data_IF_101363979554
#
_entry.id   IF_101363979554
#
_cell.length_a   1.000
_cell.length_b   1.000
_cell.length_c   1.000
_cell.angle_alpha   90.00
_cell.angle_beta   90.00
_cell.angle_gamma   90.00
#
_symmetry.space_group_name_H-M   'P 1'
#
loop_
_entity.id
_entity.type
_entity.pdbx_description
1 polymer ?
#
# COMPACT_ATOMS: atom_id res chain seq x y z
N UNK A 1 -7.01 -0.94 9.29
CA UNK A 1 -6.90 -2.09 7.72
C UNK A 1 -5.41 -2.68 7.99
N UNK A 2 -5.37 -4.01 7.70
CA UNK A 2 -4.06 -4.87 7.72
C UNK A 2 -3.69 -5.35 6.25
N UNK A 3 -2.21 -5.66 6.96
CA UNK A 3 -1.61 -6.10 5.19
C UNK A 3 -0.46 -6.85 6.05
N UNK A 4 -0.31 -8.14 5.32
CA UNK A 4 0.49 -8.98 5.73
C UNK A 4 1.22 -9.97 4.44
N UNK A 5 2.63 -9.85 4.40
CA UNK A 5 3.02 -9.62 2.89
C UNK A 5 4.11 -10.88 3.07
N UNK A 6 4.74 -11.37 2.29
CA UNK A 6 5.72 -11.96 2.35
C UNK A 6 7.18 -11.39 2.75
N UNK A 7 7.82 -11.98 3.43
CA UNK A 7 9.53 -10.98 3.60
C UNK A 7 10.26 -11.04 1.96
N UNK A 8 9.83 -11.85 1.10
CA UNK A 8 10.19 -11.16 -0.35
C UNK A 8 9.59 -9.99 -1.05
N UNK A 9 8.39 -9.69 -0.62
CA UNK A 9 7.32 -8.64 -1.14
C UNK A 9 7.22 -7.58 -0.37
N UNK A 10 7.82 -7.35 1.44
CA UNK A 10 7.90 -6.17 1.91
C UNK A 10 9.03 -6.73 2.89
N UNK A 11 10.28 -5.87 2.68
CA UNK A 11 10.86 -5.64 3.85
C UNK A 11 10.46 -4.92 4.95
N UNK A 12 10.90 -5.76 6.52
CA UNK A 12 10.70 -5.00 7.59
C UNK A 12 12.18 -4.24 8.13
N UNK A 13 12.00 -3.08 8.27
CA UNK A 13 13.28 -2.07 8.49
C UNK A 13 13.97 -3.13 9.25
N UNK A 14 15.32 -2.73 9.21
CA UNK A 14 16.52 -3.44 9.82
C UNK A 14 16.96 -3.14 11.32
N UNK A 15 16.27 -2.18 11.61
CA UNK A 15 16.22 -1.55 13.38
C UNK A 15 15.20 -2.25 14.00
N UNK A 16 13.95 -3.25 13.22
CA UNK A 16 12.94 -3.54 13.56
C UNK A 16 13.08 -5.36 13.84
N UNK A 17 14.58 -6.05 13.67
CA UNK A 17 14.64 -7.13 13.71
C UNK A 17 15.08 -7.41 14.52
N UNK A 18 14.40 -8.62 15.19
CA UNK A 18 14.55 -9.13 16.78
C UNK A 18 15.77 -10.53 16.00
N UNK A 19 16.75 -10.27 16.62
CA UNK A 19 17.35 -11.69 16.83
C UNK A 19 16.95 -12.85 17.06
N UNK A 20 16.92 -13.78 16.00
CA UNK A 20 15.90 -15.40 16.80
C UNK A 20 14.95 -15.95 16.38
N UNK A 21 14.22 -15.13 15.33
CA UNK A 21 12.88 -14.97 14.91
C UNK A 21 12.66 -16.32 13.83
N UNK A 22 13.00 -17.22 14.55
CA UNK A 22 12.54 -18.60 13.59
C UNK A 22 10.64 -19.06 13.23
N UNK A 23 10.01 -18.36 14.41
CA UNK A 23 8.58 -18.24 14.11
C UNK A 23 7.53 -17.32 13.77
N UNK A 24 8.49 -16.24 13.43
CA UNK A 24 7.27 -14.91 12.63
C UNK A 24 7.35 -15.32 11.10
N UNK A 25 7.94 -16.62 11.01
CA UNK A 25 7.52 -17.78 9.46
C UNK A 25 6.51 -18.29 9.39
N UNK A 26 5.97 -18.36 10.92
CA UNK A 26 4.54 -19.00 11.12
C UNK A 26 3.16 -18.21 11.60
N UNK A 27 3.51 -16.91 11.19
CA UNK A 27 2.33 -15.93 11.38
C UNK A 27 1.36 -15.92 10.04
N UNK A 28 2.68 -15.67 8.63
CA UNK A 28 1.83 -16.10 7.88
C UNK A 28 1.19 -17.07 6.98
N UNK A 29 2.05 -18.12 7.39
CA UNK A 29 1.32 -19.52 7.03
C UNK A 29 0.43 -20.02 7.67
N UNK A 30 -0.21 -19.82 8.53
CA UNK A 30 -1.98 -20.02 8.87
C UNK A 30 -3.10 -19.02 8.67
N UNK A 31 -3.49 -18.04 8.29
CA UNK A 31 -4.13 -16.87 8.24
C UNK A 31 -4.22 -17.12 9.65
N UNK A 32 -3.98 -17.20 10.22
CA UNK A 32 -4.04 -16.58 11.85
C UNK A 32 -4.48 -15.19 12.28
N UNK A 33 -3.89 -14.28 11.29
CA UNK A 33 -3.71 -12.77 11.91
C UNK A 33 -5.27 -12.18 10.82
N UNK A 34 -5.33 -13.11 9.78
CA UNK A 34 -6.60 -12.68 8.88
C UNK A 34 -7.71 -13.16 9.77
N UNK A 35 -7.79 -14.37 10.12
CA UNK A 35 -8.87 -14.94 11.26
C UNK A 35 -9.27 -14.03 12.24
N UNK A 36 -7.91 -13.48 12.84
CA UNK A 36 -7.79 -12.58 14.42
C UNK A 36 -8.39 -11.54 13.89
N UNK A 37 -8.26 -11.00 13.01
CA UNK A 37 -8.44 -9.37 12.41
C UNK A 37 -10.07 -9.51 12.36
N UNK A 38 -10.86 -10.58 11.71
CA UNK A 38 -12.27 -11.10 11.24
C UNK A 38 -13.08 -11.30 13.22
N UNK A 39 -12.36 -11.96 13.94
CA UNK A 39 -13.11 -11.76 14.71
C UNK A 39 -13.11 -10.60 15.39
N UNK A 40 -12.09 -9.45 15.82
CA UNK A 40 -11.91 -8.19 16.30
C UNK A 40 -12.82 -7.22 15.27
N UNK A 41 -13.06 -7.67 14.22
CA UNK A 41 -13.86 -6.84 13.11
C UNK A 41 -14.97 -7.27 12.23
N UNK A 42 -16.02 -7.48 13.25
CA UNK A 42 -17.28 -8.12 12.21
C UNK A 42 -17.63 -7.28 11.30
N UNK A 43 -16.99 -8.18 9.87
CA UNK A 43 -18.01 -7.37 8.56
C UNK A 43 -16.89 -7.01 7.98
N UNK A 44 -15.33 -7.47 8.24
CA UNK A 44 -14.47 -7.38 7.82
C UNK A 44 -14.29 -8.04 6.10
N UNK A 45 -13.40 -7.46 5.27
CA UNK A 45 -12.86 -8.43 4.25
C UNK A 45 -11.79 -8.58 4.24
N UNK A 46 -11.43 -9.70 3.72
CA UNK A 46 -9.87 -10.18 3.36
C UNK A 46 -9.69 -10.78 1.91
N UNK A 47 -8.81 -10.11 1.15
CA UNK A 47 -8.46 -10.39 0.52
C UNK A 47 -7.48 -11.10 0.24
N UNK A 48 -7.10 -12.64 0.01
CA UNK A 48 -5.86 -13.33 -0.27
C UNK A 48 -5.33 -13.32 -1.30
N UNK A 49 -3.76 -12.56 -1.77
CA UNK A 49 -2.95 -12.21 -2.84
C UNK A 49 -2.13 -13.49 -3.18
N UNK A 50 -2.37 -14.98 -2.68
CA UNK A 50 -1.91 -16.31 -2.83
C UNK A 50 -0.45 -16.44 -2.26
N UNK A 51 0.26 -16.61 -2.63
CA UNK A 51 1.70 -16.94 -2.10
C UNK A 51 2.80 -15.76 -1.78
N UNK A 52 1.78 -14.17 -1.97
CA UNK A 52 2.36 -13.40 -2.06
C UNK A 52 1.82 -12.50 -0.25
N UNK A 53 0.72 -13.21 0.14
CA UNK A 53 0.07 -12.78 1.98
C UNK A 53 -1.31 -12.41 1.28
N UNK A 54 -1.53 -11.36 2.24
CA UNK A 54 -3.12 -11.40 2.06
C UNK A 54 -3.05 -9.32 2.59
N UNK A 55 -4.16 -8.72 2.04
CA UNK A 55 -4.97 -7.86 2.91
C UNK A 55 -6.09 -7.49 3.49
N UNK A 56 -6.48 -7.17 4.61
CA UNK A 56 -7.66 -6.98 4.78
C UNK A 56 -8.67 -5.93 5.72
N UNK A 57 -9.10 -5.49 5.44
CA UNK A 57 -10.33 -4.19 5.77
C UNK A 57 -11.30 -4.11 6.52
N UNK A 58 -12.37 -3.49 7.18
CA UNK A 58 -13.10 -3.23 8.04
C UNK A 58 -13.47 -1.91 7.68
N UNK A 59 -15.02 -1.66 7.48
CA UNK A 59 -15.75 -0.57 8.16
C UNK A 59 -15.87 -0.24 9.38
N UNK A 60 -15.67 -1.13 10.33
CA UNK A 60 -16.62 -1.08 11.81
C UNK A 60 -15.56 -0.12 12.18
N UNK A 61 -16.21 0.76 13.37
CA UNK A 61 -15.55 2.14 14.24
C UNK A 61 -14.89 3.40 12.81
N UNK A 62 -15.55 3.31 11.18
CA UNK A 62 -14.88 4.10 10.57
C UNK A 62 -15.05 5.50 11.17
N UNK A 63 -13.70 6.73 10.87
CA UNK A 63 -13.60 7.66 11.41
C UNK A 63 -14.36 8.24 10.08
N UNK A 64 -15.73 9.36 10.29
CA UNK A 64 -16.03 9.65 8.79
C UNK A 64 -15.49 10.93 7.78
N UNK A 65 -13.93 11.07 8.73
CA UNK A 65 -13.39 12.60 8.36
C UNK A 65 -11.93 11.68 7.72
N UNK A 66 -12.05 10.31 7.66
CA UNK A 66 -10.61 9.80 7.24
C UNK A 66 -10.96 8.25 7.10
N UNK A 67 -12.51 8.04 5.90
CA UNK A 67 -12.82 7.09 5.58
C UNK A 67 -11.77 5.91 5.08
N UNK A 68 -11.84 4.48 5.27
CA UNK A 68 -11.03 3.03 4.79
C UNK A 68 -11.74 3.25 3.37
N UNK A 69 -10.92 3.44 2.33
CA UNK A 69 -11.34 2.90 1.01
C UNK A 69 -10.57 1.22 0.55
N UNK A 70 -10.92 0.56 -0.22
CA UNK A 70 -9.95 -0.58 -1.20
C UNK A 70 -10.48 -0.75 -2.55
N UNK A 71 -9.62 0.19 -2.75
CA UNK A 71 -9.28 -0.15 -4.69
C UNK A 71 -8.43 -0.72 -5.37
N UNK A 72 -9.39 -1.31 -6.90
CA UNK A 72 -8.66 -2.17 -7.50
C UNK A 72 -8.32 -2.24 -8.77
N UNK A 73 -7.23 -1.77 -9.35
CA UNK A 73 -7.04 -1.37 -10.91
C UNK A 73 -6.01 -2.36 -11.96
N UNK A 74 -5.91 -2.89 -12.89
CA UNK A 74 -5.00 -3.71 -13.09
C UNK A 74 -4.27 -4.74 -12.56
N UNK A 75 -5.04 -5.47 -11.57
CA UNK A 75 -4.16 -6.12 -10.58
C UNK A 75 -3.40 -5.19 -9.32
N UNK A 76 -3.49 -4.25 -9.44
CA UNK A 76 -2.79 -3.23 -8.05
C UNK A 76 -4.21 -2.91 -7.38
N UNK A 77 -3.36 -3.43 -6.04
CA UNK A 77 -4.30 -3.43 -4.99
C UNK A 77 -4.23 -2.21 -3.79
N UNK A 78 -5.33 -1.69 -3.70
CA UNK A 78 -4.97 -0.19 -2.33
C UNK A 78 -5.76 -0.73 -1.45
N UNK A 79 -5.32 -0.21 -0.43
CA UNK A 79 -5.98 -0.09 1.08
C UNK A 79 -5.68 1.14 1.44
N UNK A 80 -6.84 2.40 1.08
CA UNK A 80 -6.61 3.49 1.29
C UNK A 80 -6.94 3.71 2.99
N UNK A 81 -6.69 5.67 3.19
CA UNK A 81 -7.54 5.61 4.55
C UNK A 81 -6.85 7.16 4.86
N UNK A 82 -8.61 7.64 4.59
CA UNK A 82 -7.83 9.42 4.89
C UNK A 82 -8.34 10.32 3.78
N UNK A 83 -8.52 11.51 3.67
CA UNK A 83 -8.38 12.60 3.01
C UNK A 83 -7.80 13.31 2.06
N UNK A 84 -7.91 13.41 0.38
CA UNK A 84 -6.81 13.96 -0.43
C UNK A 84 -8.22 15.15 -0.65
N UNK A 85 -7.11 16.48 -0.58
CA UNK A 85 -7.84 18.00 -0.73
C UNK A 85 -7.57 17.81 -1.70
N UNK A 86 -6.62 17.93 -2.66
CA UNK A 86 -6.64 18.17 -4.22
C UNK A 86 -7.20 17.21 -5.16
N UNK A 87 -8.13 16.31 -4.97
CA UNK A 87 -8.71 15.65 -6.11
C UNK A 87 -9.28 15.87 -7.60
N UNK A 88 -9.65 16.92 -7.53
CA UNK A 88 -9.88 17.57 -8.70
C UNK A 88 -8.76 17.51 -9.90
N UNK A 89 -7.48 18.22 -9.34
CA UNK A 89 -6.26 18.18 -9.62
C UNK A 89 -5.92 17.01 -10.34
N UNK A 90 -5.92 15.77 -9.06
CA UNK A 90 -4.91 14.95 -9.41
C UNK A 90 -6.03 14.10 -10.62
N UNK A 91 -7.31 14.13 -10.78
CA UNK A 91 -8.36 13.40 -11.47
C UNK A 91 -7.76 14.40 -12.76
N UNK A 92 -7.48 15.51 -12.88
CA UNK A 92 -7.59 16.37 -14.55
C UNK A 92 -5.73 15.39 -14.72
N UNK A 93 -4.95 15.78 -13.80
CA UNK A 93 -3.35 15.66 -14.13
C UNK A 93 -3.73 13.79 -14.63
N UNK A 94 -4.35 12.72 -13.88
CA UNK A 94 -3.82 11.67 -14.62
C UNK A 94 -5.35 11.47 -15.52
N UNK A 95 -5.90 11.82 -16.25
CA UNK A 95 -6.71 11.64 -16.91
C UNK A 95 -7.92 10.88 -16.39
N UNK A 96 -8.65 10.93 -15.38
CA UNK A 96 -9.34 9.95 -14.22
C UNK A 96 -10.71 10.79 -14.59
N UNK A 97 -11.53 9.59 -14.64
CA UNK A 97 -13.49 10.10 -14.77
C UNK A 97 -13.65 10.59 -13.37
N UNK A 98 -14.85 11.06 -13.82
CA UNK A 98 -15.80 12.11 -12.47
C UNK A 98 -15.90 10.78 -11.31
N UNK A 99 -15.99 9.26 -11.04
CA UNK A 99 -16.33 8.72 -9.98
C UNK A 99 -15.29 8.07 -9.65
N UNK A 100 -13.98 8.57 -10.21
CA UNK A 100 -12.49 7.71 -8.90
C UNK A 100 -12.30 8.38 -8.15
N UNK A 101 -12.71 7.60 -7.02
CA UNK A 101 -12.28 7.74 -5.41
C UNK A 101 -10.63 8.42 -5.33
N UNK A 102 -10.30 8.41 -4.07
CA UNK A 102 -9.02 8.37 -3.06
C UNK A 102 -8.01 7.10 -3.56
N UNK A 103 -8.67 6.11 -3.87
CA UNK A 103 -7.72 4.99 -3.87
C UNK A 103 -7.37 4.62 -5.19
N UNK A 104 -8.47 5.39 -6.26
CA UNK A 104 -8.00 4.58 -7.76
C UNK A 104 -6.97 5.76 -8.05
N UNK A 105 -7.22 7.25 -7.56
CA UNK A 105 -6.09 8.10 -7.46
C UNK A 105 -4.89 7.85 -7.00
N UNK A 106 -4.39 7.19 -6.40
CA UNK A 106 -3.43 6.81 -5.24
C UNK A 106 -2.86 5.20 -6.41
N UNK A 107 -3.52 4.64 -6.90
CA UNK A 107 -3.30 3.42 -8.14
C UNK A 107 -2.79 4.26 -9.07
N UNK A 108 -3.43 5.08 -9.87
CA UNK A 108 -2.95 5.78 -11.07
C UNK A 108 -1.51 6.69 -10.82
N UNK A 109 -1.27 7.30 -9.38
CA UNK A 109 -0.69 8.15 -9.51
C UNK A 109 0.84 7.09 -9.25
N UNK A 110 0.58 5.82 -8.52
CA UNK A 110 1.66 4.74 -8.85
C UNK A 110 2.09 4.27 -10.01
N UNK A 111 1.31 4.09 -10.57
CA UNK A 111 1.08 3.24 -11.79
C UNK A 111 2.09 4.20 -13.11
N UNK A 112 2.04 5.67 -12.90
CA UNK A 112 2.52 6.92 -13.66
C UNK A 112 3.60 6.51 -13.72
N UNK A 113 4.49 6.66 -12.26
CA UNK A 113 5.56 6.42 -11.76
C UNK A 113 6.44 5.19 -11.96
N UNK A 114 5.73 4.23 -11.85
CA UNK A 114 5.76 3.17 -12.21
C UNK A 114 6.47 2.79 -13.70
N UNK A 115 5.48 3.32 -14.54
CA UNK A 115 5.91 2.76 -16.13
C UNK A 115 6.64 4.05 -16.81
N UNK A 116 6.96 5.20 -16.15
CA UNK A 116 7.62 6.77 -16.75
C UNK A 116 8.92 6.84 -16.65
N UNK A 117 9.88 5.84 -15.87
CA UNK A 117 11.19 5.94 -15.57
C UNK A 117 11.90 6.33 -14.34
N UNK A 118 12.72 6.16 -14.19
CA UNK A 118 13.40 6.31 -12.87
C UNK A 118 13.08 7.75 -12.18
N UNK A 119 12.04 7.73 -11.54
CA UNK A 119 11.55 8.45 -10.41
C UNK A 119 11.28 7.83 -9.39
N UNK A 120 11.95 8.70 -7.80
CA UNK A 120 12.06 8.54 -6.72
C UNK A 120 10.98 8.69 -6.11
N UNK A 121 10.50 7.33 -5.10
CA UNK A 121 9.64 6.60 -5.02
C UNK A 121 8.35 7.68 -4.30
N UNK A 122 9.23 9.16 -4.21
CA UNK A 122 8.65 10.20 -2.73
C UNK A 122 7.77 10.59 -3.92
N UNK A 123 8.49 10.67 -5.26
CA UNK A 123 7.32 12.06 -6.25
C UNK A 123 5.28 11.32 -5.96
N UNK A 124 5.58 9.89 -5.66
CA UNK A 124 4.44 9.27 -5.94
C UNK A 124 3.20 10.59 -4.91
N UNK A 125 3.55 10.64 -3.45
CA UNK A 125 3.39 11.51 -2.81
C UNK A 125 3.36 12.71 -2.29
N UNK A 126 4.40 13.52 -3.36
CA UNK A 126 4.74 14.68 -3.65
C UNK A 126 3.45 15.56 -3.78
N UNK A 127 2.61 15.20 -4.66
CA UNK A 127 1.62 15.71 -5.86
C UNK A 127 0.66 15.63 -4.44
N UNK A 128 0.44 14.42 -3.83
CA UNK A 128 -0.80 14.78 -3.20
C UNK A 128 -1.21 14.89 -1.64
N UNK A 129 -1.95 16.08 -2.03
CA UNK A 129 -2.46 16.77 -0.52
C UNK A 129 -3.59 16.51 0.13
N UNK A 130 -3.43 16.49 1.72
CA UNK A 130 -4.67 15.95 2.51
C UNK A 130 -3.79 14.94 3.55
N UNK A 131 -4.76 14.49 4.65
CA UNK A 131 -4.44 13.42 5.52
C UNK A 131 -4.86 12.07 5.01
N UNK A 132 -3.72 11.32 4.53
CA UNK A 132 -4.00 9.64 4.34
C UNK A 132 -2.97 8.76 4.78
N UNK A 133 -3.16 7.67 4.44
CA UNK A 133 -2.42 6.62 4.45
C UNK A 133 -2.71 5.66 3.86
N UNK A 134 -2.05 5.04 2.90
CA UNK A 134 -2.42 3.67 2.21
C UNK A 134 -1.28 2.63 1.78
N UNK A 135 -1.44 1.41 1.61
CA UNK A 135 -0.62 -0.01 1.50
C UNK A 135 -1.24 -0.37 -0.23
N UNK A 136 -0.72 0.20 -1.24
CA UNK A 136 -0.45 -0.71 -2.57
C UNK A 136 0.40 -1.89 -2.46
N UNK A 137 -0.33 -3.10 -3.33
CA UNK A 137 0.54 -4.60 -3.75
C UNK A 137 0.13 -4.51 -5.10
N UNK A 138 1.27 -4.29 -5.92
CA UNK A 138 1.29 -4.20 -7.26
C UNK A 138 1.23 -5.78 -7.56
N UNK A 139 0.63 -6.51 -8.15
CA UNK A 139 0.85 -8.56 -7.80
C UNK A 139 1.23 -8.74 -8.96
N UNK A 140 2.10 -7.58 -10.27
CA UNK A 140 2.72 -7.63 -11.46
C UNK A 140 3.96 -7.64 -11.29
N UNK A 141 4.36 -6.93 -10.54
CA UNK A 141 5.62 -6.35 -10.14
C UNK A 141 5.95 -7.19 -8.73
N UNK A 142 5.38 -7.77 -8.13
CA UNK A 142 5.40 -8.35 -6.86
C UNK A 142 5.97 -7.05 -5.81
N UNK A 143 5.82 -5.76 -5.54
CA UNK A 143 5.93 -4.69 -4.96
C UNK A 143 4.88 -4.58 -4.24
N UNK A 144 5.22 -3.90 -3.34
CA UNK A 144 4.16 -2.69 -2.09
C UNK A 144 4.84 -1.62 -2.13
N UNK A 145 3.76 -0.65 -2.04
CA UNK A 145 4.12 1.13 -1.57
C UNK A 145 4.03 1.79 -0.52
N UNK A 146 4.44 1.77 0.12
CA UNK A 146 3.15 2.21 1.77
C UNK A 146 3.76 3.58 2.18
N UNK A 147 2.73 4.52 2.00
CA UNK A 147 2.88 6.34 2.24
C UNK A 147 1.68 6.36 3.64
N UNK A 148 2.12 7.16 4.68
CA UNK A 148 1.63 8.07 5.25
C UNK A 148 2.06 9.42 5.25
N UNK A 149 0.72 10.58 5.66
CA UNK A 149 0.91 11.83 5.57
C UNK A 149 0.04 12.54 6.80
N UNK A 150 0.64 12.76 7.65
CA UNK A 150 -0.11 13.41 8.94
C UNK A 150 -0.44 14.39 9.28
N UNK A 151 0.30 15.62 8.62
CA UNK A 151 0.30 17.34 8.65
C UNK A 151 0.75 17.97 7.21
N UNK A 152 0.26 19.21 7.49
CA UNK A 152 0.67 19.85 6.13
C UNK A 152 2.19 20.14 6.18
N UNK A 153 3.22 20.09 5.07
CA UNK A 153 4.30 20.14 4.81
C UNK A 153 5.12 21.50 4.98
N UNK A 154 5.54 22.12 6.83
CA UNK A 154 6.66 22.51 6.11
C UNK A 154 7.66 21.58 5.59
N UNK A 155 8.85 22.41 4.82
CA UNK A 155 9.83 21.88 4.18
C UNK A 155 10.99 21.37 4.68
N UNK A 156 10.90 20.66 6.10
CA UNK A 156 11.52 20.13 6.49
C UNK A 156 10.79 18.25 7.24
N UNK A 157 9.98 18.35 6.79
CA UNK A 157 9.27 17.06 7.29
C UNK A 157 9.06 16.22 6.50
N UNK A 158 10.67 15.90 5.40
CA UNK A 158 10.45 14.62 4.85
C UNK A 158 10.76 13.52 5.32
N UNK A 159 11.14 13.48 7.00
CA UNK A 159 12.26 12.46 7.60
C UNK A 159 10.90 11.34 8.25
N UNK A 160 9.52 11.50 7.68
CA UNK A 160 8.82 10.20 8.15
C UNK A 160 7.90 9.26 7.53
N UNK A 161 8.50 9.84 6.12
CA UNK A 161 7.76 8.97 5.15
C UNK A 161 8.67 7.42 5.34
N UNK A 162 7.67 6.25 5.20
CA UNK A 162 8.68 4.98 5.28
C UNK A 162 8.35 4.22 4.21
N UNK A 163 9.13 5.55 3.09
CA UNK A 163 9.12 4.57 1.42
C UNK A 163 9.60 3.47 1.85
N UNK A 164 8.92 1.99 1.24
CA UNK A 164 9.46 1.09 0.56
C UNK A 164 9.15 0.89 -0.64
N UNK A 165 10.23 0.50 -1.74
CA UNK A 165 9.49 -0.29 -3.18
C UNK A 165 10.85 -0.51 -3.71
N UNK A 166 10.75 -1.66 -4.09
CA UNK A 166 11.73 -2.31 -4.84
C UNK A 166 10.89 -3.11 -5.39
N UNK A 167 11.55 -3.50 -6.79
CA UNK A 167 11.24 -4.44 -7.73
C UNK A 167 11.77 -5.95 -7.54
N UNK A 168 11.44 -6.95 -7.46
CA UNK A 168 11.95 -7.82 -7.61
C UNK A 168 12.17 -8.50 -8.66
N UNK A 169 13.55 -8.87 -8.90
CA UNK A 169 14.42 -9.06 -10.28
C UNK A 169 14.33 -10.44 -10.18
N UNK A 170 13.62 -11.11 -10.71
CA UNK A 170 13.60 -11.98 -12.11
C UNK A 170 14.61 -12.28 -12.39
N UNK A 171 15.83 -13.31 -12.49
CA UNK A 171 16.61 -13.42 -13.34
C UNK A 171 16.60 -14.67 -13.49
N UNK A 172 16.22 -15.28 -14.56
CA UNK A 172 16.20 -16.39 -15.03
C UNK A 172 17.58 -16.59 -15.62
N UNK A 173 18.17 -17.82 -15.36
CA UNK A 173 19.91 -18.05 -16.24
C UNK A 173 19.02 -18.54 -16.99
N UNK A 174 19.29 -17.85 -18.58
CA UNK A 174 19.63 -18.90 -19.87
C UNK A 174 20.43 -20.01 -19.76
N UNK A 175 19.99 -21.45 -19.59
CA UNK A 175 20.37 -22.71 -20.30
C UNK A 175 21.47 -22.26 -21.31
N UNK A 176 23.42 -22.36 -21.15
CA UNK A 176 24.10 -23.12 -22.18
C UNK A 176 24.89 -24.03 -21.76
#
# INVERSE_FOLDING_TARGET
MLAVFEKSIAKSPDALKVSGDSEAASALNKGFLATHFATLHPGSVTVNLGSSGFMAYSLDKQNPLLPRLFAVVDDIFCLFQGHIENVAVLKQQYGLNKTANEGIIVIEAYRTLRDRGPYPPDQVVRDIQGKFAFIIYDSSSKATFIAAMTGRLSRKAAGSLLLHSRKGASSHPREG
#
